data_IF_117410910202
#
_entry.id   IF_117410910202
#
_cell.length_a   1.000
_cell.length_b   1.000
_cell.length_c   1.000
_cell.angle_alpha   90.00
_cell.angle_beta   90.00
_cell.angle_gamma   90.00
#
_symmetry.space_group_name_H-M   'P 1'
#
loop_
_entity.id
_entity.type
_entity.pdbx_description
1 polymer ?
#
# COMPACT_ATOMS: atom_id res chain seq x y z
N UNK A 1 21.68 -9.72 6.94
CA UNK A 1 22.24 -10.52 5.82
C UNK A 1 22.04 -12.13 6.97
N UNK A 2 23.04 -11.80 7.47
CA UNK A 2 22.85 -13.12 9.04
C UNK A 2 21.71 -13.77 9.49
N UNK A 3 20.97 -12.55 9.52
CA UNK A 3 19.86 -12.48 10.06
C UNK A 3 18.89 -13.35 9.83
N UNK A 4 18.59 -13.19 8.52
CA UNK A 4 17.73 -13.52 7.08
C UNK A 4 18.02 -15.09 7.36
N UNK A 5 19.41 -16.00 7.33
CA UNK A 5 19.94 -16.80 7.28
C UNK A 5 19.73 -17.64 8.74
N UNK A 6 19.85 -17.27 9.98
CA UNK A 6 19.36 -17.98 11.00
C UNK A 6 17.73 -17.75 10.81
N UNK A 7 17.28 -16.86 10.99
CA UNK A 7 15.19 -17.31 10.86
C UNK A 7 14.78 -17.96 9.76
N UNK A 8 15.92 -18.71 7.89
CA UNK A 8 15.53 -19.41 7.41
C UNK A 8 15.65 -20.67 8.16
N UNK A 9 17.02 -20.77 9.14
CA UNK A 9 17.41 -22.17 9.34
C UNK A 9 15.78 -22.12 10.56
N UNK A 10 15.78 -21.28 11.35
CA UNK A 10 14.67 -21.33 12.32
C UNK A 10 13.57 -22.04 11.83
N UNK A 11 12.90 -21.86 10.51
CA UNK A 11 11.93 -22.04 9.84
C UNK A 11 11.98 -23.65 9.52
N UNK A 12 13.20 -24.04 8.77
CA UNK A 12 13.76 -25.05 8.43
C UNK A 12 13.63 -26.21 9.41
N UNK A 13 13.51 -25.94 10.70
CA UNK A 13 14.17 -26.54 12.17
C UNK A 13 13.00 -27.42 12.24
N UNK A 14 11.89 -27.39 11.53
CA UNK A 14 10.33 -28.06 11.75
C UNK A 14 9.51 -28.06 13.13
N UNK A 15 10.29 -27.35 14.16
CA UNK A 15 9.89 -28.06 15.45
C UNK A 15 8.83 -26.59 15.88
N UNK A 16 9.01 -25.45 15.26
CA UNK A 16 7.72 -24.43 15.51
C UNK A 16 6.60 -24.66 15.37
N UNK A 17 5.99 -23.99 16.34
CA UNK A 17 4.10 -23.72 16.42
C UNK A 17 3.68 -22.76 15.31
N UNK A 18 2.52 -23.17 14.96
CA UNK A 18 1.92 -22.86 13.71
C UNK A 18 2.25 -20.75 14.65
N UNK A 19 1.89 -20.49 15.41
CA UNK A 19 2.01 -19.21 15.74
C UNK A 19 3.61 -18.60 15.51
N UNK A 20 4.53 -19.36 16.07
CA UNK A 20 5.94 -19.15 16.29
C UNK A 20 6.52 -19.19 14.57
N UNK A 21 6.00 -20.25 14.00
CA UNK A 21 6.10 -20.07 12.56
C UNK A 21 5.87 -18.54 12.04
N UNK A 22 4.45 -18.23 12.21
CA UNK A 22 4.07 -17.36 11.10
C UNK A 22 4.36 -15.85 11.97
N UNK A 23 5.20 -16.28 13.05
CA UNK A 23 5.52 -14.68 13.62
C UNK A 23 7.20 -14.65 12.74
N UNK A 24 7.62 -15.71 12.62
CA UNK A 24 9.01 -15.85 11.77
C UNK A 24 8.66 -15.32 10.46
N UNK A 25 7.68 -15.96 10.06
CA UNK A 25 7.33 -15.65 8.59
C UNK A 25 7.29 -14.02 8.13
N UNK A 26 6.42 -13.64 9.02
CA UNK A 26 5.87 -12.45 9.47
C UNK A 26 7.89 -10.87 9.51
N UNK A 27 8.32 -11.62 10.63
CA UNK A 27 9.91 -11.21 10.58
C UNK A 27 10.61 -11.24 9.28
N UNK A 28 10.50 -12.25 8.70
CA UNK A 28 11.44 -12.87 7.17
C UNK A 28 10.58 -11.45 6.14
N UNK A 29 9.11 -11.79 6.11
CA UNK A 29 8.65 -10.82 5.16
C UNK A 29 9.12 -9.20 5.39
N UNK A 30 9.26 -8.64 6.54
CA UNK A 30 9.75 -7.37 6.97
C UNK A 30 10.89 -6.88 6.39
N UNK A 31 12.14 -8.18 6.71
CA UNK A 31 13.73 -7.99 7.04
C UNK A 31 13.35 -7.92 5.25
N UNK A 32 12.89 -8.67 4.02
CA UNK A 32 13.02 -8.68 2.78
C UNK A 32 12.67 -7.71 1.87
N UNK A 33 11.58 -7.33 2.69
CA UNK A 33 10.60 -6.23 1.96
C UNK A 33 11.54 -4.68 2.02
N UNK A 34 11.61 -4.33 3.12
CA UNK A 34 12.95 -3.42 3.47
C UNK A 34 14.33 -3.45 2.62
N UNK A 35 14.92 -4.90 2.63
CA UNK A 35 15.88 -4.95 2.08
C UNK A 35 15.91 -4.68 0.05
N UNK A 36 14.66 -4.67 -0.20
CA UNK A 36 14.21 -5.20 -1.89
C UNK A 36 14.13 -3.56 -1.73
N UNK A 37 13.44 -3.10 -0.65
CA UNK A 37 13.53 -1.02 -1.20
C UNK A 37 14.72 -0.45 -1.37
N UNK A 38 15.51 -0.56 -0.07
CA UNK A 38 16.97 -0.04 -0.15
C UNK A 38 17.63 -0.81 -1.44
N UNK A 39 17.43 -1.70 -1.93
CA UNK A 39 18.26 -2.10 -3.11
C UNK A 39 17.39 -1.77 -4.72
N UNK A 40 16.42 -1.42 -4.55
CA UNK A 40 15.55 -0.93 -5.45
C UNK A 40 15.03 -1.74 -6.74
N UNK A 41 15.05 -2.80 -5.73
CA UNK A 41 14.20 -4.12 -6.32
C UNK A 41 12.68 -4.54 -6.14
N UNK A 42 12.06 -5.08 -6.71
CA UNK A 42 10.66 -5.27 -6.89
C UNK A 42 10.17 -6.09 -5.75
N UNK A 43 8.80 -5.27 -4.91
CA UNK A 43 8.20 -6.18 -3.61
C UNK A 43 7.74 -7.45 -4.39
N UNK A 44 7.50 -8.28 -3.69
CA UNK A 44 7.07 -9.74 -3.91
C UNK A 44 5.43 -9.74 -3.22
N UNK A 45 4.42 -9.53 -3.66
CA UNK A 45 3.13 -9.73 -3.50
C UNK A 45 3.27 -10.79 -2.43
N UNK A 46 2.42 -11.04 -1.38
CA UNK A 46 2.12 -11.99 -0.06
C UNK A 46 0.94 -11.46 0.27
N UNK A 47 -0.06 -13.06 0.54
CA UNK A 47 -0.95 -13.15 1.62
C UNK A 47 -0.35 -13.81 2.72
N UNK A 48 -0.88 -13.72 3.80
CA UNK A 48 -0.35 -14.29 4.97
C UNK A 48 1.24 -14.71 4.67
N UNK A 49 2.12 -13.74 4.16
CA UNK A 49 3.45 -14.47 4.16
C UNK A 49 3.74 -15.00 3.19
N UNK A 50 2.78 -15.20 2.84
CA UNK A 50 3.11 -16.53 1.85
C UNK A 50 3.21 -15.67 0.16
N UNK A 51 4.05 -15.90 -0.86
CA UNK A 51 3.98 -15.65 -2.25
C UNK A 51 2.39 -15.70 -2.86
N UNK A 52 1.80 -15.20 -3.06
CA UNK A 52 0.01 -15.13 -3.66
C UNK A 52 0.74 -15.74 -5.12
N UNK A 53 -0.39 -17.03 -5.55
CA UNK A 53 -0.07 -17.82 -6.73
C UNK A 53 -1.21 -16.96 -7.39
N UNK A 54 -0.81 -16.99 -9.09
CA UNK A 54 -0.78 -16.11 -9.72
C UNK A 54 -2.42 -16.50 -10.62
N UNK A 55 -2.42 -17.97 -10.57
CA UNK A 55 -3.78 -18.51 -10.87
C UNK A 55 -4.86 -18.04 -10.33
N UNK A 56 -4.60 -17.77 -8.79
CA UNK A 56 -5.48 -17.81 -7.64
C UNK A 56 -5.68 -16.13 -6.93
N UNK A 57 -5.36 -15.08 -7.85
CA UNK A 57 -5.47 -13.58 -7.46
C UNK A 57 -6.05 -12.66 -8.52
N UNK A 58 -7.07 -12.35 -8.39
CA UNK A 58 -7.13 -11.24 -9.68
C UNK A 58 -6.63 -9.90 -10.22
N UNK A 59 -6.33 -9.66 -11.08
CA UNK A 59 -5.16 -8.34 -11.65
C UNK A 59 -5.33 -7.39 -10.85
N UNK A 60 -6.66 -6.81 -10.82
CA UNK A 60 -7.43 -5.96 -9.29
C UNK A 60 -6.62 -6.23 -7.69
N UNK A 61 -6.81 -7.44 -7.63
CA UNK A 61 -6.59 -7.44 -5.87
C UNK A 61 -5.16 -7.28 -6.14
N UNK A 62 -4.49 -7.88 -7.05
CA UNK A 62 -2.99 -8.18 -7.04
C UNK A 62 -2.00 -6.97 -6.91
N UNK A 63 -2.82 -5.68 -7.77
CA UNK A 63 -2.67 -4.71 -8.27
C UNK A 63 -3.04 -3.38 -6.72
N UNK A 64 -4.02 -3.97 -6.23
CA UNK A 64 -4.20 -3.42 -4.86
C UNK A 64 -3.31 -3.72 -3.37
N UNK A 65 -2.88 -5.37 -3.62
CA UNK A 65 -1.81 -5.87 -2.94
C UNK A 65 -0.31 -4.98 -3.29
N UNK A 66 -0.01 -5.22 -4.17
CA UNK A 66 1.25 -4.49 -4.21
C UNK A 66 0.94 -2.69 -3.63
N UNK A 67 0.10 -2.14 -3.84
CA UNK A 67 0.24 -0.61 -3.48
C UNK A 67 0.17 -0.81 -2.09
N UNK A 68 -0.41 -1.69 -1.40
CA UNK A 68 -0.36 -1.82 0.18
C UNK A 68 1.17 -2.12 0.74
N UNK A 69 1.52 -3.23 -0.14
CA UNK A 69 3.58 -3.56 0.57
C UNK A 69 4.15 -2.25 0.21
N UNK A 70 3.85 -1.22 -0.69
CA UNK A 70 4.71 -0.17 -1.09
C UNK A 70 4.37 0.98 0.13
N UNK A 71 3.24 1.12 0.81
CA UNK A 71 2.72 1.71 1.77
C UNK A 71 3.15 1.41 3.36
N UNK A 72 3.44 0.57 3.47
CA UNK A 72 3.69 -0.28 4.56
C UNK A 72 5.35 -0.41 4.44
N UNK A 73 6.10 -0.55 3.40
CA UNK A 73 7.52 -0.25 3.74
C UNK A 73 8.22 0.88 3.75
N UNK A 74 7.33 1.99 3.26
CA UNK A 74 7.42 3.54 3.45
C UNK A 74 7.00 4.06 4.51
N UNK A 75 6.21 4.04 5.35
CA UNK A 75 6.07 3.52 7.07
C UNK A 75 7.07 3.10 7.74
N UNK A 76 7.50 2.40 7.23
CA UNK A 76 8.74 1.28 8.37
C UNK A 76 10.40 2.28 8.09
N UNK A 77 10.45 3.13 7.12
CA UNK A 77 11.57 3.51 6.71
C UNK A 77 11.18 4.79 7.41
N UNK A 78 10.31 5.84 7.54
CA UNK A 78 9.82 7.00 8.16
C UNK A 78 9.82 7.10 10.12
N UNK A 79 10.37 6.16 10.07
CA UNK A 79 10.83 5.88 11.54
C UNK A 79 12.15 5.32 12.04
N UNK A 80 12.87 4.87 10.43
CA UNK A 80 14.54 4.91 11.09
C UNK A 80 15.12 5.74 10.66
N UNK A 81 14.85 6.72 10.08
CA UNK A 81 15.63 7.82 9.42
C UNK A 81 15.27 9.19 9.97
N UNK A 82 15.63 9.79 11.19
CA UNK A 82 15.71 11.07 11.32
C UNK A 82 17.19 11.43 10.47
N UNK A 83 18.00 10.82 9.60
CA UNK A 83 19.22 11.59 9.54
C UNK A 83 19.15 10.93 8.07
N UNK A 84 18.55 11.67 7.01
CA UNK A 84 19.20 12.00 5.37
C UNK A 84 18.31 11.76 4.53
N UNK A 85 17.96 12.96 3.99
CA UNK A 85 17.16 13.09 2.77
C UNK A 85 17.65 12.68 1.61
N UNK A 86 17.33 11.69 1.08
CA UNK A 86 17.61 11.26 -0.46
C UNK A 86 16.02 11.22 -0.94
N UNK A 87 16.23 12.05 -1.69
CA UNK A 87 14.83 12.93 -2.79
C UNK A 87 14.76 11.73 -3.81
N UNK A 88 13.73 11.02 -3.16
CA UNK A 88 12.84 10.33 -4.25
C UNK A 88 11.33 10.44 -3.87
N UNK A 89 10.78 11.42 -4.48
CA UNK A 89 9.25 11.57 -4.10
C UNK A 89 9.05 10.66 -4.14
N UNK A 90 7.88 9.89 -2.85
CA UNK A 90 7.34 8.98 -2.76
C UNK A 90 6.62 9.11 -4.17
N UNK A 91 6.40 7.96 -5.02
CA UNK A 91 5.89 7.46 -5.92
C UNK A 91 4.40 7.62 -5.41
N UNK A 92 3.57 8.08 -5.50
CA UNK A 92 2.62 8.58 -5.28
C UNK A 92 1.83 8.17 -6.51
N UNK A 93 1.25 6.81 -6.52
CA UNK A 93 0.41 6.63 -7.60
C UNK A 93 -0.73 6.92 -7.82
N UNK A 94 -1.17 7.88 -8.90
CA UNK A 94 -2.74 8.57 -8.83
C UNK A 94 -3.37 7.68 -8.71
N UNK A 95 -4.23 7.16 -7.69
CA UNK A 95 -5.50 6.62 -7.48
C UNK A 95 -6.42 7.06 -8.68
N UNK A 96 -7.21 6.42 -9.64
CA UNK A 96 -7.45 6.94 -10.47
C UNK A 96 -9.17 7.04 -9.90
N UNK A 97 -9.27 8.28 -9.87
CA UNK A 97 -10.94 8.55 -9.48
C UNK A 97 -11.58 8.84 -10.79
N UNK A 98 -12.70 7.99 -10.91
CA UNK A 98 -13.80 7.35 -11.96
C UNK A 98 -15.33 8.55 -11.70
N UNK A 99 -15.95 9.48 -11.51
CA UNK A 99 -16.72 9.85 -10.86
C UNK A 99 -17.86 10.27 -12.28
N UNK A 100 -18.59 9.87 -12.36
CA UNK A 100 -19.88 10.02 -13.09
C UNK A 100 -20.90 10.67 -12.21
N UNK A 101 -21.03 12.05 -12.82
CA UNK A 101 -22.33 12.70 -12.40
C UNK A 101 -23.14 12.86 -13.51
N UNK A 102 -24.79 12.82 -13.37
CA UNK A 102 -25.67 12.87 -14.20
C UNK A 102 -26.97 13.46 -13.18
N UNK A 103 -26.67 14.65 -13.81
CA UNK A 103 -27.99 15.61 -13.02
C UNK A 103 -28.93 16.00 -14.19
N UNK A 104 -30.26 15.11 -13.44
CA UNK A 104 -30.91 15.16 -14.85
C UNK A 104 -32.22 16.37 -14.76
N UNK A 105 -32.01 17.25 -13.88
CA UNK A 105 -33.18 17.88 -13.55
C UNK A 105 -32.42 18.96 -12.41
N UNK A 106 -32.25 20.59 -12.69
CA UNK A 106 -32.24 21.38 -11.75
C UNK A 106 -32.87 22.43 -11.95
N UNK A 107 -34.21 22.79 -11.04
CA UNK A 107 -35.11 23.39 -11.13
C UNK A 107 -34.49 24.54 -10.02
N UNK A 108 -34.92 26.11 -10.50
CA UNK A 108 -34.93 27.09 -9.45
C UNK A 108 -35.88 27.92 -9.37
N UNK A 109 -36.46 28.24 -8.42
CA UNK A 109 -37.78 29.08 -8.05
C UNK A 109 -37.73 30.24 -8.08
N UNK A 110 -36.73 30.92 -8.01
CA UNK A 110 -36.61 32.71 -7.67
C UNK A 110 -35.47 33.09 -8.70
N UNK A 111 -36.86 34.00 -9.93
CA UNK A 111 -36.12 34.76 -10.91
C UNK A 111 -35.41 35.71 -10.22
N UNK A 112 -34.15 35.73 -10.69
CA UNK A 112 -32.80 36.41 -10.79
C UNK A 112 -32.29 36.96 -9.41
N UNK A 113 -32.04 35.35 -8.93
CA UNK A 113 -30.85 35.05 -7.92
C UNK A 113 -29.51 34.48 -8.68
N UNK A 114 -28.46 34.11 -8.42
CA UNK A 114 -27.58 33.82 -9.41
C UNK A 114 -27.18 32.26 -7.87
N UNK A 115 -27.32 30.91 -8.92
CA UNK A 115 -26.67 29.88 -8.18
C UNK A 115 -25.72 29.28 -8.91
N UNK A 116 -24.85 28.70 -7.84
CA UNK A 116 -23.79 27.75 -8.72
C UNK A 116 -24.03 26.22 -7.86
N UNK A 117 -23.45 25.95 -8.53
CA UNK A 117 -23.39 23.68 -8.12
C UNK A 117 -21.67 23.41 -8.41
N UNK A 118 -21.10 23.25 -6.95
CA UNK A 118 -19.85 22.59 -7.24
C UNK A 118 -19.47 20.99 -6.92
N UNK A 119 -18.80 20.54 -7.51
CA UNK A 119 -18.73 19.32 -7.21
C UNK A 119 -16.88 19.47 -7.32
N UNK A 120 -16.53 19.00 -6.20
CA UNK A 120 -15.09 18.27 -5.58
C UNK A 120 -15.13 16.98 -4.94
N UNK A 121 -14.35 16.14 -5.12
CA UNK A 121 -13.54 14.90 -4.55
C UNK A 121 -12.78 15.47 -3.55
N UNK A 122 -12.96 14.90 -2.31
CA UNK A 122 -12.35 15.50 -1.32
C UNK A 122 -11.64 14.04 -0.55
N UNK A 123 -10.28 14.00 -0.28
CA UNK A 123 -9.30 12.95 -0.05
C UNK A 123 -9.36 12.86 1.39
N UNK A 124 -10.10 12.30 2.27
CA UNK A 124 -9.82 12.43 3.69
C UNK A 124 -8.63 11.99 4.13
N UNK A 125 -7.75 11.36 3.70
CA UNK A 125 -6.39 11.18 4.32
C UNK A 125 -5.56 12.65 4.02
N UNK A 126 -5.67 13.52 3.29
CA UNK A 126 -4.95 14.63 2.91
C UNK A 126 -5.61 15.78 3.62
N UNK A 127 -6.95 16.09 4.12
CA UNK A 127 -7.86 16.47 4.32
C UNK A 127 -7.93 18.07 3.34
N UNK A 128 -8.03 17.50 1.88
CA UNK A 128 -7.97 18.66 0.91
C UNK A 128 -9.02 18.37 0.11
N UNK A 129 -9.53 19.30 -1.20
CA UNK A 129 -10.74 18.84 -2.29
C UNK A 129 -9.11 18.76 -3.09
N UNK A 130 -9.56 17.58 -4.11
CA UNK A 130 -8.52 17.22 -5.15
C UNK A 130 -9.41 18.21 -6.48
#
# INVERSE_FOLDING_TARGET
MLELLDLRRQMLSGHLTQEQSRDVKRHITVRLDWGNEHMGLDLVPRKEFEMVDEDQISVSDLYKMHLSSRHSVQQSTTQADGRGQRHGEPCRVPVPHHLLVNLKSFTYNSIGEDTDIFFSLYDLREGKTI
#
